data_IF_593336495659
#
_entry.id   IF_593336495659
#
_cell.length_a   1.000
_cell.length_b   1.000
_cell.length_c   1.000
_cell.angle_alpha   90.00
_cell.angle_beta   90.00
_cell.angle_gamma   90.00
#
_symmetry.space_group_name_H-M   'P 1'
#
loop_
_entity.id
_entity.type
_entity.pdbx_description
1 polymer ?
#
# COMPACT_ATOMS: atom_id res chain seq x y z
N UNK A 1 33.47 -14.25 -0.29
CA UNK A 1 31.78 -14.66 0.00
C UNK A 1 31.26 -13.40 0.56
N UNK A 2 30.47 -12.68 -0.03
CA UNK A 2 29.87 -11.20 0.49
C UNK A 2 28.59 -11.49 1.33
N UNK A 3 28.24 -13.10 1.25
CA UNK A 3 27.32 -13.34 2.73
C UNK A 3 27.13 -13.45 3.70
N UNK A 4 28.68 -13.85 4.07
CA UNK A 4 28.96 -13.43 5.65
C UNK A 4 29.31 -12.01 6.20
N UNK A 5 29.11 -11.58 5.20
CA UNK A 5 28.95 -10.13 6.29
C UNK A 5 27.95 -9.99 7.19
N UNK A 6 27.65 -9.93 7.85
CA UNK A 6 26.58 -9.25 8.27
C UNK A 6 26.00 -7.74 8.15
N UNK A 7 26.98 -6.83 8.70
CA UNK A 7 26.86 -5.54 8.35
C UNK A 7 26.57 -5.43 7.32
N UNK A 8 26.53 -5.66 5.80
CA UNK A 8 26.74 -5.92 4.67
C UNK A 8 24.96 -5.79 4.24
N UNK A 9 24.61 -7.08 5.41
CA UNK A 9 23.34 -7.50 5.34
C UNK A 9 22.30 -6.67 5.68
N UNK A 10 22.49 -5.78 7.25
CA UNK A 10 22.24 -4.88 7.39
C UNK A 10 21.91 -3.42 6.43
N UNK A 11 23.12 -3.20 5.96
CA UNK A 11 23.34 -1.80 5.26
C UNK A 11 22.93 -1.76 3.84
N UNK A 12 21.89 -3.23 3.75
CA UNK A 12 21.06 -3.52 2.59
C UNK A 12 19.41 -3.57 3.15
N UNK A 13 19.37 -4.06 4.16
CA UNK A 13 17.89 -3.74 4.72
C UNK A 13 17.35 -2.40 4.93
N UNK A 14 18.24 -1.61 4.89
CA UNK A 14 18.43 0.00 5.15
C UNK A 14 17.93 0.19 3.57
N UNK A 15 19.00 0.32 2.75
CA UNK A 15 18.65 0.44 1.75
C UNK A 15 17.26 -0.02 1.06
N UNK A 16 17.31 -1.04 1.03
CA UNK A 16 15.48 -1.77 0.62
C UNK A 16 14.52 -1.05 1.30
N UNK A 17 14.42 -0.47 2.37
CA UNK A 17 13.89 0.47 3.19
C UNK A 17 13.74 1.87 2.83
N UNK A 18 14.82 2.51 2.49
CA UNK A 18 14.98 3.64 1.63
C UNK A 18 14.08 3.57 0.80
N UNK A 19 14.65 2.40 -0.17
CA UNK A 19 13.79 2.40 -1.82
C UNK A 19 12.41 2.13 -1.69
N UNK A 20 11.82 1.56 -0.61
CA UNK A 20 10.58 1.28 -0.82
C UNK A 20 9.68 2.75 -0.46
N UNK A 21 10.35 3.27 0.59
CA UNK A 21 9.56 4.68 1.12
C UNK A 21 9.63 5.81 0.12
N UNK A 22 10.66 5.88 -0.63
CA UNK A 22 11.08 6.85 -1.85
C UNK A 22 9.93 6.18 -2.71
N UNK A 23 9.54 4.97 -2.83
CA UNK A 23 8.59 4.11 -4.38
C UNK A 23 7.48 4.86 -3.62
N UNK A 24 6.92 4.52 -2.89
CA UNK A 24 5.89 4.88 -1.98
C UNK A 24 5.48 7.03 -2.29
N UNK A 25 6.41 7.88 -1.91
CA UNK A 25 6.81 9.08 -2.17
C UNK A 25 6.41 9.74 -3.21
N UNK A 26 6.89 8.54 -4.63
CA UNK A 26 6.97 8.84 -5.86
C UNK A 26 5.74 8.47 -6.57
N UNK A 27 5.14 7.10 -5.82
CA UNK A 27 3.53 6.79 -6.58
C UNK A 27 2.25 7.54 -5.84
N UNK A 28 2.93 8.65 -4.67
CA UNK A 28 1.79 9.35 -4.30
C UNK A 28 1.94 10.76 -5.16
N UNK A 29 2.52 10.73 -5.92
CA UNK A 29 2.69 12.20 -6.57
C UNK A 29 1.91 11.93 -7.76
N UNK A 30 2.10 10.47 -8.07
CA UNK A 30 1.37 10.05 -9.80
C UNK A 30 0.13 9.72 -9.44
N UNK A 31 -0.63 10.15 -10.41
CA UNK A 31 -1.84 10.11 -10.58
C UNK A 31 -2.41 9.51 -11.86
N UNK A 32 -3.52 8.45 -11.45
CA UNK A 32 -3.99 8.20 -12.60
C UNK A 32 -5.56 8.81 -13.13
N UNK A 33 -6.05 8.82 -13.92
CA UNK A 33 -7.26 9.05 -14.59
C UNK A 33 -8.46 8.33 -15.50
N UNK A 34 -9.28 7.84 -14.52
CA UNK A 34 -9.99 7.34 -15.59
C UNK A 34 -11.52 7.71 -15.93
N UNK A 35 -11.99 8.07 -17.40
CA UNK A 35 -13.62 8.35 -17.33
C UNK A 35 -14.24 6.81 -17.78
N UNK A 36 -15.37 6.88 -17.47
CA UNK A 36 -15.94 5.44 -18.35
C UNK A 36 -17.02 6.53 -18.42
N UNK A 37 -18.13 6.32 -19.22
CA UNK A 37 -19.35 7.02 -19.54
C UNK A 37 -19.28 8.49 -18.57
N UNK A 38 -20.34 8.86 -17.50
CA UNK A 38 -20.39 9.53 -16.75
C UNK A 38 -19.49 10.04 -15.37
N UNK A 39 -18.61 8.67 -15.40
CA UNK A 39 -17.72 8.40 -14.15
C UNK A 39 -16.28 9.09 -14.74
N UNK A 40 -16.33 9.66 -13.93
CA UNK A 40 -14.39 9.94 -13.80
C UNK A 40 -13.81 9.51 -12.30
N UNK A 41 -12.65 9.23 -12.44
CA UNK A 41 -12.53 8.48 -11.24
C UNK A 41 -10.61 9.25 -11.05
N UNK A 42 -9.98 9.85 -10.31
CA UNK A 42 -8.56 10.31 -10.17
C UNK A 42 -7.88 9.52 -8.58
N UNK A 43 -7.14 8.57 -8.82
CA UNK A 43 -6.46 7.87 -8.15
C UNK A 43 -5.26 7.63 -7.86
N UNK A 44 -4.06 7.99 -6.86
CA UNK A 44 -2.69 8.39 -7.04
C UNK A 44 -2.59 6.88 -6.90
N UNK A 45 -1.40 6.74 -6.92
CA UNK A 45 -0.24 6.02 -7.28
C UNK A 45 -0.02 4.88 -5.86
N UNK A 46 -0.49 5.51 -4.64
CA UNK A 46 -0.30 4.83 -3.41
C UNK A 46 -2.12 5.02 -3.42
N UNK A 47 -2.69 4.21 -4.19
CA UNK A 47 -4.22 3.99 -3.86
C UNK A 47 -5.04 4.97 -3.17
N UNK A 48 -4.98 6.45 -3.37
CA UNK A 48 -5.64 7.07 -2.41
C UNK A 48 -6.05 7.81 -3.57
N UNK A 49 -8.06 7.42 -3.56
CA UNK A 49 -8.69 8.28 -4.14
C UNK A 49 -8.44 9.77 -4.43
N UNK A 50 -8.47 10.93 -5.38
CA UNK A 50 -8.60 12.27 -5.12
C UNK A 50 -9.79 12.68 -5.42
N UNK A 51 -10.20 12.10 -6.49
CA UNK A 51 -11.88 12.65 -7.42
C UNK A 51 -12.72 11.89 -7.54
N UNK A 52 -13.45 11.94 -7.51
CA UNK A 52 -14.69 10.64 -8.27
C UNK A 52 -15.85 11.45 -8.39
N UNK A 53 -16.02 11.42 -9.54
CA UNK A 53 -17.48 12.28 -9.77
C UNK A 53 -18.60 11.62 -10.98
N UNK A 54 -19.52 11.77 -11.21
CA UNK A 54 -20.59 11.00 -11.38
C UNK A 54 -21.94 11.65 -12.21
N UNK A 55 -21.98 11.78 -12.99
CA UNK A 55 -22.52 12.98 -13.80
C UNK A 55 -22.04 14.56 -13.72
N UNK A 56 -20.96 14.49 -13.55
CA UNK A 56 -20.42 16.26 -13.29
C UNK A 56 -20.39 16.45 -11.81
N UNK A 57 -21.22 15.79 -10.99
CA UNK A 57 -20.73 15.77 -9.29
C UNK A 57 -20.35 15.39 -8.41
N UNK A 58 -19.38 15.58 -7.79
CA UNK A 58 -18.31 14.93 -6.75
C UNK A 58 -18.87 14.82 -5.51
N UNK A 59 -18.26 14.18 -4.72
CA UNK A 59 -18.94 14.30 -3.38
C UNK A 59 -17.88 13.62 -2.25
N UNK A 60 -17.20 14.59 -1.85
CA UNK A 60 -16.17 14.50 -1.01
C UNK A 60 -16.40 13.21 0.11
N UNK A 61 -17.58 13.18 0.93
CA UNK A 61 -17.76 12.26 1.58
C UNK A 61 -17.52 11.09 1.07
N UNK A 62 -18.35 10.77 -0.34
CA UNK A 62 -18.25 9.62 -1.06
C UNK A 62 -16.49 9.23 -1.07
N UNK A 63 -16.05 9.89 -1.27
CA UNK A 63 -14.24 9.92 -1.71
C UNK A 63 -13.85 9.25 -0.33
N UNK A 64 -13.92 10.08 0.80
CA UNK A 64 -13.80 9.87 2.10
C UNK A 64 -13.84 8.54 2.76
N UNK A 65 -15.14 7.90 2.09
CA UNK A 65 -15.51 6.87 3.12
C UNK A 65 -14.61 5.62 1.75
N UNK A 66 -14.52 5.90 0.49
CA UNK A 66 -14.16 4.92 -0.39
C UNK A 66 -12.45 4.89 0.07
N UNK A 67 -11.73 5.95 0.48
CA UNK A 67 -10.88 6.06 1.03
C UNK A 67 -10.62 4.70 2.23
N UNK A 68 -11.00 5.48 3.23
CA UNK A 68 -11.17 4.18 4.25
C UNK A 68 -11.46 3.06 4.17
N UNK A 69 -12.32 2.36 3.19
CA UNK A 69 -12.36 1.23 2.65
C UNK A 69 -10.95 0.61 2.04
N UNK A 70 -10.81 1.57 1.70
CA UNK A 70 -8.87 0.90 0.83
C UNK A 70 -8.31 0.82 1.88
N UNK A 71 -8.12 1.81 2.75
CA UNK A 71 -6.84 1.70 4.30
C UNK A 71 -7.32 0.30 4.43
N UNK A 72 -8.78 0.12 4.90
CA UNK A 72 -9.24 -0.74 6.08
C UNK A 72 -8.52 -1.97 5.18
N UNK A 73 -8.49 -2.02 3.93
CA UNK A 73 -8.50 -3.96 2.98
C UNK A 73 -6.82 -4.00 3.27
N UNK A 74 -6.37 -2.93 2.91
CA UNK A 74 -5.08 -2.96 3.09
C UNK A 74 -4.52 -3.34 4.28
N UNK A 75 -4.72 -2.78 5.77
CA UNK A 75 -4.97 -3.18 6.92
C UNK A 75 -5.15 -4.75 6.90
N UNK A 76 -6.09 -5.12 6.53
CA UNK A 76 -6.73 -6.31 6.67
C UNK A 76 -5.39 -7.42 5.71
N UNK A 77 -5.25 -6.96 4.89
CA UNK A 77 -4.01 -7.76 4.54
C UNK A 77 -2.80 -8.24 4.74
N UNK A 78 -2.14 -7.10 5.02
CA UNK A 78 -1.09 -6.37 6.31
C UNK A 78 -1.16 -7.66 7.43
N UNK A 79 -2.30 -7.24 7.66
CA UNK A 79 -2.42 -8.53 9.13
C UNK A 79 -2.35 -9.87 8.70
N UNK A 80 -3.11 -10.39 7.23
CA UNK A 80 -2.92 -11.81 6.85
C UNK A 80 -1.87 -11.91 6.37
N UNK A 81 -0.79 -11.50 5.79
CA UNK A 81 0.27 -11.34 5.70
C UNK A 81 1.37 -12.08 6.81
N UNK A 82 0.96 -10.91 7.60
CA UNK A 82 2.22 -10.96 9.02
C UNK A 82 1.79 -12.36 9.83
N UNK A 83 0.13 -12.88 9.56
CA UNK A 83 -0.01 -13.85 10.55
C UNK A 83 0.69 -15.34 9.39
N UNK A 84 0.68 -15.23 8.22
CA UNK A 84 1.10 -16.03 7.73
C UNK A 84 2.45 -16.26 7.81
N UNK A 85 3.11 -14.91 8.23
CA UNK A 85 4.50 -15.00 8.38
C UNK A 85 4.75 -15.48 9.38
N UNK A 86 4.40 -15.03 10.59
CA UNK A 86 4.57 -15.52 11.93
C UNK A 86 3.95 -17.08 12.21
N UNK A 87 3.56 -17.07 11.50
CA UNK A 87 3.05 -18.83 11.21
C UNK A 87 4.27 -19.81 11.12
N UNK A 88 5.39 -19.11 9.97
CA UNK A 88 6.04 -19.65 9.60
C UNK A 88 7.23 -19.59 10.18
N UNK A 89 7.73 -18.67 11.12
CA UNK A 89 8.66 -18.36 11.74
C UNK A 89 8.06 -18.59 13.19
N UNK A 90 7.13 -18.83 13.32
CA UNK A 90 7.01 -19.13 15.05
C UNK A 90 6.42 -20.11 15.49
N UNK A 91 6.83 -21.03 14.79
CA UNK A 91 6.69 -22.18 14.48
C UNK A 91 5.77 -22.86 15.51
N UNK A 92 6.34 -22.43 17.27
CA UNK A 92 5.90 -22.82 18.06
C UNK A 92 5.00 -22.06 18.45
N UNK A 93 4.88 -20.85 18.23
CA UNK A 93 3.97 -20.23 18.84
C UNK A 93 2.71 -20.07 18.08
N UNK A 94 2.35 -20.21 17.00
CA UNK A 94 1.58 -20.75 16.07
C UNK A 94 0.84 -21.64 16.47
N UNK A 95 1.09 -22.04 17.03
CA UNK A 95 0.87 -23.45 16.85
C UNK A 95 -0.64 -23.18 18.20
N UNK A 96 -0.72 -23.06 18.40
CA UNK A 96 -1.57 -23.15 19.15
C UNK A 96 -2.15 -23.37 19.23
#
# INVERSE_FOLDING_TARGET
>A
MAMGNPLKALGDLNNLRKQAKQMQQDLAGEEIRIEEGDIVVVIRGDQTIVQLSVQGVSSQPVVDVLNKAIKKSQEMAAKKLQATLGGFGGFGGGAD
#
